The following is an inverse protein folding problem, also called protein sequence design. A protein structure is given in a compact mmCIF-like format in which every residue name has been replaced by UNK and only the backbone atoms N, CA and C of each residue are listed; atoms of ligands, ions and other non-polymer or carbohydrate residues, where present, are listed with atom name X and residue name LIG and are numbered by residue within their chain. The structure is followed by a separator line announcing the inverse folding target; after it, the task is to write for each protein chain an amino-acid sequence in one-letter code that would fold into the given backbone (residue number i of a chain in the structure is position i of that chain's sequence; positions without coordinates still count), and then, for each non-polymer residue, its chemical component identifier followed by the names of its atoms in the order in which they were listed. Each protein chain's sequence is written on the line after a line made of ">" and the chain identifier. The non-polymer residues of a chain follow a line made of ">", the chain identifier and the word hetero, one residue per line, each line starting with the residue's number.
data_IF_600732159108
#
_entry.id   IF_600732159108
#
_cell.length_a   1.000
_cell.length_b   1.000
_cell.length_c   1.000
_cell.angle_alpha   90.00
_cell.angle_beta   90.00
_cell.angle_gamma   90.00
#
_symmetry.space_group_name_H-M   'P 1'
#
loop_
_entity.id
_entity.type
_entity.pdbx_description
1 polymer ?
#
# COMPACT_ATOMS: atom_id res chain seq x y z
N UNK A 1 27.11 -3.67 1.78
CA UNK A 1 27.38 -2.43 1.31
C UNK A 1 25.79 -1.85 0.51
N UNK A 2 25.87 -2.13 -0.64
CA UNK A 2 24.46 -1.72 -1.65
C UNK A 2 22.92 -1.94 -1.03
N UNK A 3 23.25 -3.88 -0.55
CA UNK A 3 22.22 -4.34 0.31
C UNK A 3 21.56 -3.86 1.39
N UNK A 4 22.76 -3.43 2.15
CA UNK A 4 22.91 -3.12 3.79
C UNK A 4 22.05 -1.58 3.87
N UNK A 5 22.78 -0.88 2.99
CA UNK A 5 21.79 0.60 2.80
C UNK A 5 20.66 0.62 2.08
N UNK A 6 20.17 -0.32 1.09
CA UNK A 6 18.58 -0.90 1.04
C UNK A 6 18.08 -1.30 1.96
N UNK A 7 18.58 -2.13 3.06
CA UNK A 7 17.83 -3.11 4.50
C UNK A 7 18.00 -1.37 5.25
N UNK A 8 18.96 -1.24 5.72
CA UNK A 8 18.86 0.10 6.63
C UNK A 8 17.46 1.32 5.83
N UNK A 9 17.64 1.63 4.29
CA UNK A 9 16.53 2.65 4.12
C UNK A 9 14.74 1.95 4.16
N UNK A 10 14.94 0.44 4.19
CA UNK A 10 13.74 0.29 4.15
C UNK A 10 13.25 0.16 5.76
N UNK A 11 14.43 -0.38 6.98
CA UNK A 11 13.29 -0.28 8.01
C UNK A 11 13.45 0.70 8.99
N UNK A 12 14.73 1.72 8.44
CA UNK A 12 14.68 2.94 9.21
C UNK A 12 14.12 4.24 8.58
N UNK A 13 14.08 3.95 7.15
CA UNK A 13 13.69 5.49 6.72
C UNK A 13 12.13 5.81 5.76
N UNK A 14 11.49 4.35 5.98
CA UNK A 14 10.40 4.46 5.22
C UNK A 14 8.95 5.12 6.36
N UNK A 15 8.32 5.88 6.24
CA UNK A 15 6.84 5.88 6.98
C UNK A 15 6.39 4.92 7.30
N UNK A 16 6.63 3.74 6.27
CA UNK A 16 5.83 2.41 6.61
C UNK A 16 6.43 1.69 8.35
N UNK A 17 7.29 1.77 7.85
CA UNK A 17 8.12 1.06 9.25
C UNK A 17 8.32 2.02 10.43
N UNK A 18 8.00 3.52 10.40
CA UNK A 18 8.55 4.24 11.51
C UNK A 18 7.29 4.44 12.06
N UNK A 19 5.96 4.21 11.57
CA UNK A 19 4.85 4.82 12.07
C UNK A 19 3.99 3.62 11.90
N UNK A 20 3.69 3.28 10.43
CA UNK A 20 2.46 1.96 10.26
C UNK A 20 2.88 0.83 10.60
N UNK A 21 3.84 0.32 10.69
CA UNK A 21 4.47 -1.24 11.63
C UNK A 21 4.36 -1.56 13.21
N UNK A 22 4.31 -0.21 13.58
CA UNK A 22 3.93 0.04 14.70
C UNK A 22 2.40 -0.38 15.52
N UNK A 23 1.45 -0.31 14.11
CA UNK A 23 0.24 -0.58 14.08
C UNK A 23 0.20 -2.00 13.76
N UNK A 24 -0.03 -2.99 14.63
CA UNK A 24 0.34 -4.49 14.11
C UNK A 24 -1.12 -4.94 13.80
N UNK A 25 -1.83 -4.42 15.12
CA UNK A 25 -3.56 -5.15 15.77
C UNK A 25 -3.48 -4.48 14.59
N UNK A 26 -3.97 -3.12 13.88
CA UNK A 26 -4.58 -2.55 13.41
C UNK A 26 -5.06 -3.21 11.71
N UNK A 27 -3.38 -3.34 11.30
CA UNK A 27 -3.22 -4.78 10.37
C UNK A 27 -3.97 -5.86 10.16
N UNK A 28 -4.39 -6.55 11.16
CA UNK A 28 -5.03 -7.78 11.48
C UNK A 28 -6.55 -7.71 11.33
N UNK A 29 -7.05 -6.61 11.64
CA UNK A 29 -8.47 -5.86 12.57
C UNK A 29 -9.19 -5.72 11.13
N UNK A 30 -8.75 -4.78 10.41
CA UNK A 30 -8.88 -4.02 9.45
C UNK A 30 -9.89 -5.23 8.49
N UNK A 31 -9.08 -5.86 7.77
CA UNK A 31 -9.03 -7.16 6.94
C UNK A 31 -10.22 -8.11 7.35
N UNK A 32 -10.23 -8.76 9.03
CA UNK A 32 -11.09 -9.08 9.49
C UNK A 32 -12.50 -8.61 9.67
N UNK A 33 -12.52 -7.28 9.96
CA UNK A 33 -13.59 -6.36 9.93
C UNK A 33 -14.07 -6.17 8.48
N UNK A 34 -13.59 -6.11 7.51
CA UNK A 34 -14.14 -6.18 6.10
C UNK A 34 -14.86 -7.37 6.01
N UNK A 35 -14.05 -8.67 6.11
CA UNK A 35 -14.61 -9.53 6.37
C UNK A 35 -15.83 -10.07 6.94
N UNK A 36 -15.72 -9.76 8.00
CA UNK A 36 -17.14 -9.65 8.71
C UNK A 36 -17.74 -8.63 8.14
N UNK A 37 -17.79 -7.69 7.84
CA UNK A 37 -18.73 -6.93 7.22
C UNK A 37 -19.20 -7.74 5.58
N UNK A 38 -18.75 -8.00 4.83
CA UNK A 38 -18.95 -8.55 3.66
C UNK A 38 -19.89 -9.44 3.81
N UNK A 39 -19.38 -10.69 5.06
CA UNK A 39 -19.91 -11.98 5.46
C UNK A 39 -21.50 -11.30 5.87
N UNK A 40 -21.64 -10.48 6.73
CA UNK A 40 -22.64 -9.84 7.00
C UNK A 40 -23.51 -9.52 5.98
N UNK A 41 -23.01 -9.07 5.01
CA UNK A 41 -23.58 -8.53 3.79
C UNK A 41 -24.33 -9.76 2.62
N UNK A 42 -23.51 -11.08 3.30
CA UNK A 42 -24.05 -12.63 2.35
C UNK A 42 -25.09 -12.76 3.17
N UNK A 43 -25.31 -12.82 4.54
CA UNK A 43 -26.29 -13.19 5.54
C UNK A 43 -27.51 -12.65 5.28
N UNK A 44 -27.25 -11.20 5.47
CA UNK A 44 -28.42 -10.18 5.09
C UNK A 44 -28.90 -10.14 3.75
N UNK A 45 -28.67 -10.66 2.63
CA UNK A 45 -28.55 -10.87 1.26
C UNK A 45 -29.30 -11.70 1.10
N UNK A 46 -29.40 -13.14 1.54
CA UNK A 46 -29.74 -14.26 1.57
C UNK A 46 -31.24 -14.37 1.87
N UNK A 47 -31.41 -13.52 3.29
CA UNK A 47 -32.35 -12.92 4.19
C UNK A 47 -33.74 -12.31 3.09
N UNK A 48 -33.26 -12.01 1.98
CA UNK A 48 -34.17 -11.31 0.40
C UNK A 48 -34.55 -9.42 1.09
N UNK A 49 -33.44 -8.89 1.67
CA UNK A 49 -33.24 -7.33 2.22
C UNK A 49 -33.11 -6.87 1.09
N UNK A 50 -33.33 -5.79 0.88
CA UNK A 50 -33.73 -4.88 -0.32
C UNK A 50 -31.89 -4.41 -0.71
N UNK A 51 -31.72 -3.89 -1.93
CA UNK A 51 -30.33 -3.26 -2.70
C UNK A 51 -29.92 -2.03 -2.13
N UNK A 52 -30.44 -1.12 -1.05
CA UNK A 52 -30.49 -0.46 -0.30
C UNK A 52 -29.67 -0.41 0.60
N UNK A 53 -29.30 -1.49 1.65
CA UNK A 53 -28.65 -1.80 2.61
C UNK A 53 -27.01 -2.14 1.29
N UNK A 54 -26.67 -2.30 0.41
CA UNK A 54 -25.59 -2.22 -0.33
C UNK A 54 -24.89 -1.14 -0.03
N UNK A 55 -25.92 0.08 -0.11
CA UNK A 55 -25.52 1.53 -0.13
C UNK A 55 -24.74 2.07 1.17
N UNK A 56 -25.38 1.32 2.21
CA UNK A 56 -24.47 1.62 3.59
C UNK A 56 -23.67 1.15 3.77
N UNK A 57 -22.76 0.09 2.85
CA UNK A 57 -21.75 -0.62 2.91
C UNK A 57 -20.34 0.60 2.54
N UNK A 58 -21.06 1.86 1.36
CA UNK A 58 -20.17 2.64 1.16
C UNK A 58 -19.57 3.99 2.02
N UNK A 59 -20.34 3.97 3.38
CA UNK A 59 -20.18 4.98 4.38
C UNK A 59 -19.09 3.93 5.28
N UNK A 60 -19.40 2.82 5.21
CA UNK A 60 -18.74 1.90 6.41
C UNK A 60 -17.23 2.05 5.73
N UNK A 61 -16.58 1.86 4.50
CA UNK A 61 -15.61 1.64 3.69
C UNK A 61 -15.13 3.01 3.87
N UNK A 62 -15.90 3.82 3.58
CA UNK A 62 -14.81 5.66 4.26
C UNK A 62 -15.46 5.74 5.57
N UNK A 63 -15.99 5.08 6.11
CA UNK A 63 -15.25 5.34 8.07
C UNK A 63 -14.12 4.48 8.65
N UNK A 64 -13.84 3.21 7.73
CA UNK A 64 -12.44 2.40 7.96
C UNK A 64 -11.66 2.63 7.14
N UNK A 65 -11.58 3.73 6.12
CA UNK A 65 -10.45 4.79 5.54
C UNK A 65 -10.04 6.05 6.57
N UNK A 66 -11.39 6.60 7.00
CA UNK A 66 -10.73 7.83 8.06
C UNK A 66 -10.79 7.64 9.16
N UNK A 67 -11.10 6.22 9.47
CA UNK A 67 -10.22 5.45 11.18
C UNK A 67 -8.91 5.06 10.82
N UNK A 68 -8.67 4.48 9.61
CA UNK A 68 -7.17 4.42 9.25
C UNK A 68 -6.06 5.66 9.38
N UNK A 69 -6.07 6.51 8.58
CA UNK A 69 -5.45 7.73 8.65
C UNK A 69 -5.98 8.42 10.33
N UNK A 70 -6.64 8.06 11.31
CA UNK A 70 -6.77 9.34 12.10
C UNK A 70 -5.73 7.77 13.03
N UNK A 71 -5.86 6.56 13.22
CA UNK A 71 -4.74 5.99 14.00
C UNK A 71 -3.40 6.02 13.44
N UNK A 72 -3.26 6.27 12.24
CA UNK A 72 -1.88 6.50 11.81
C UNK A 72 -1.37 8.31 12.20
N UNK A 73 -2.26 8.93 12.35
CA UNK A 73 -1.70 10.32 12.72
C UNK A 73 -1.75 10.12 14.19
N UNK A 74 -2.73 9.89 14.81
CA UNK A 74 -2.49 9.73 16.47
C UNK A 74 -0.65 9.00 16.54
N UNK A 75 -0.83 7.82 16.20
CA UNK A 75 0.82 7.44 15.84
C UNK A 75 2.12 8.27 15.60
N UNK A 76 1.70 8.93 14.69
CA UNK A 76 2.79 10.23 14.64
C UNK A 76 2.62 11.00 15.53
N UNK A 77 1.58 11.37 16.18
CA UNK A 77 1.30 12.84 17.62
C UNK A 77 2.30 11.83 18.62
N UNK A 78 1.89 10.89 18.70
CA UNK A 78 2.88 9.95 19.62
C UNK A 78 4.40 10.24 19.52
N UNK A 79 4.87 9.33 18.53
CA UNK A 79 5.95 8.88 18.07
C UNK A 79 6.96 10.42 17.65
N UNK A 80 6.47 11.41 16.87
CA UNK A 80 7.13 12.29 15.67
C UNK A 80 6.13 13.32 16.50
N UNK A 81 5.98 13.67 17.51
CA UNK A 81 5.10 15.11 18.18
C UNK A 81 5.26 16.39 17.27
N UNK A 82 6.72 16.35 16.49
CA UNK A 82 7.07 17.95 15.93
C UNK A 82 6.50 17.86 14.00
N UNK A 83 6.18 16.31 14.05
CA UNK A 83 5.59 16.44 12.72
C UNK A 83 4.04 16.33 12.41
N UNK A 84 3.50 16.32 13.41
CA UNK A 84 2.31 16.48 13.74
C UNK A 84 1.18 17.83 13.47
N UNK A 85 0.72 17.72 12.73
CA UNK A 85 -0.33 19.20 11.97
C UNK A 85 -1.32 19.23 12.52
N UNK A 86 -2.59 18.31 12.08
CA UNK A 86 -3.14 18.07 12.90
C UNK A 86 -3.78 16.59 13.20
N UNK A 87 -5.29 16.48 13.44
CA UNK A 87 -5.89 15.07 14.03
C UNK A 87 -5.86 14.44 12.97
N UNK A 88 -5.76 14.30 11.80
CA UNK A 88 -5.57 13.39 10.63
C UNK A 88 -4.51 13.97 9.31
N UNK A 89 -4.00 15.04 9.54
CA UNK A 89 -2.41 15.24 8.74
C UNK A 89 -1.20 15.41 9.84
N UNK A 90 0.10 15.06 8.91
CA UNK A 90 1.36 15.52 9.69
C UNK A 90 2.28 16.05 8.57
N UNK A 91 3.42 16.25 8.84
CA UNK A 91 4.22 16.99 7.62
C UNK A 91 5.27 15.91 7.19
N UNK A 92 4.46 15.58 5.91
CA UNK A 92 5.02 14.59 4.99
C UNK A 92 6.97 15.31 4.78
N UNK A 93 6.82 16.66 4.45
CA UNK A 93 8.05 17.26 4.22
C UNK A 93 9.08 17.05 5.78
N UNK A 94 8.30 17.26 6.89
CA UNK A 94 9.31 17.05 8.33
C UNK A 94 9.72 15.84 8.18
N UNK A 95 8.81 14.64 7.42
CA UNK A 95 9.32 13.40 7.98
C UNK A 95 10.38 13.38 6.59
N UNK A 96 10.36 13.43 5.40
CA UNK A 96 11.16 13.52 4.32
C UNK A 96 12.51 14.46 4.80
N UNK A 97 12.92 15.60 5.13
CA UNK A 97 13.70 16.01 6.29
C UNK A 97 14.45 15.24 7.31
N UNK A 98 13.72 14.32 7.97
CA UNK A 98 13.85 13.55 8.97
C UNK A 98 14.65 12.61 7.98
N UNK A 99 14.60 11.65 6.80
CA UNK A 99 14.68 10.61 6.37
C UNK A 99 16.22 11.10 5.40
N UNK A 100 16.37 12.44 4.92
CA UNK A 100 17.53 13.13 4.84
C UNK A 100 18.49 13.35 5.58
N UNK A 101 18.53 13.37 6.92
CA UNK A 101 19.33 13.96 7.82
C UNK A 101 19.59 12.30 8.39
N UNK A 102 18.77 11.58 8.66
CA UNK A 102 19.11 10.32 9.35
C UNK A 102 19.84 9.47 8.34
N UNK A 103 20.02 9.55 6.98
CA UNK A 103 20.77 9.00 6.18
C UNK A 103 21.85 9.35 5.68
N UNK A 104 22.09 11.08 5.75
CA UNK A 104 23.54 11.52 5.61
C UNK A 104 24.51 10.90 6.99
N UNK A 105 23.68 11.16 8.14
CA UNK A 105 24.12 10.86 9.44
C UNK A 105 24.66 9.21 9.39
N UNK A 106 23.89 8.58 8.68
CA UNK A 106 24.54 7.09 8.21
C UNK A 106 25.61 6.83 7.76
N UNK A 107 26.06 7.84 6.82
CA UNK A 107 27.21 8.13 5.40
C UNK A 107 28.04 8.39 6.32
N UNK A 108 28.27 9.63 7.10
CA UNK A 108 28.97 10.05 8.45
C UNK A 108 29.88 8.85 9.30
N UNK A 109 28.32 7.60 9.93
CA UNK A 109 28.88 6.85 10.86
C UNK A 109 29.96 6.08 10.38
N UNK A 110 29.42 5.68 8.60
CA UNK A 110 30.26 4.58 8.03
C UNK A 110 31.39 5.21 7.44
N UNK A 111 31.89 6.28 8.01
CA UNK A 111 32.90 6.69 7.09
C UNK A 111 33.16 7.40 5.64
N UNK A 112 31.76 6.82 5.15
CA UNK A 112 31.39 7.48 3.29
C UNK A 112 31.85 8.65 2.76
N UNK A 113 32.99 8.83 1.84
CA UNK A 113 33.08 10.03 1.39
C UNK A 113 32.26 9.84 0.33
N UNK A 114 32.35 11.13 -0.64
CA UNK A 114 31.00 11.33 -1.76
C UNK A 114 31.29 10.87 -2.88
N UNK A 115 32.88 9.89 -2.98
CA UNK A 115 32.96 9.76 -4.27
C UNK A 115 32.03 8.21 -4.08
N UNK A 116 32.55 7.75 -2.71
CA UNK A 116 31.78 5.92 -2.63
C UNK A 116 30.33 5.79 -2.29
N UNK A 117 29.54 7.51 -1.94
CA UNK A 117 28.01 7.98 -1.89
C UNK A 117 28.12 7.59 -3.39
N UNK A 118 28.55 8.30 -4.67
CA UNK A 118 28.22 8.42 -5.89
C UNK A 118 28.09 7.06 -6.54
N UNK A 119 29.84 6.24 -5.77
CA UNK A 119 29.84 4.93 -6.58
C UNK A 119 28.56 3.71 -5.80
N UNK A 120 27.77 4.28 -5.03
CA UNK A 120 27.01 3.00 -4.71
C UNK A 120 25.69 3.62 -4.81
N UNK A 121 25.54 4.81 -5.39
CA UNK A 121 24.12 5.58 -5.84
C UNK A 121 24.06 5.09 -7.05
N UNK A 122 24.98 5.05 -8.42
CA UNK A 122 25.46 4.43 -9.30
C UNK A 122 24.71 2.89 -9.44
N UNK A 123 25.46 2.25 -8.74
CA UNK A 123 24.78 0.71 -8.37
C UNK A 123 23.53 0.61 -7.74
N UNK A 124 22.90 1.54 -7.16
CA UNK A 124 21.37 1.08 -6.58
C UNK A 124 20.13 1.69 -8.21
N UNK A 125 21.03 2.85 -9.24
CA UNK A 125 20.35 2.92 -10.33
C UNK A 125 20.18 2.09 -11.37
N UNK A 126 21.38 1.14 -11.29
CA UNK A 126 21.42 0.32 -12.10
C UNK A 126 20.60 -1.39 -11.68
N UNK A 127 20.76 -1.47 -10.83
CA UNK A 127 19.99 -2.33 -9.66
C UNK A 127 18.50 -1.74 -9.93
N UNK A 128 17.86 -0.74 -10.01
CA UNK A 128 16.91 -0.40 -10.26
C UNK A 128 16.04 -0.35 -11.47
N UNK A 129 17.38 -0.16 -12.32
CA UNK A 129 16.54 -0.53 -13.97
C UNK A 129 16.77 -1.95 -14.19
N UNK A 130 17.25 -2.90 -13.46
CA UNK A 130 17.13 -4.47 -13.82
C UNK A 130 15.60 -4.89 -13.19
N UNK A 131 15.37 -4.16 -12.22
CA UNK A 131 13.96 -4.49 -11.48
C UNK A 131 12.81 -4.05 -12.21
N UNK A 132 12.86 -2.78 -13.12
CA UNK A 132 11.83 -1.87 -13.67
C UNK A 132 11.38 -2.98 -14.69
N UNK A 133 12.00 -3.86 -15.07
CA UNK A 133 11.10 -4.65 -16.43
C UNK A 133 10.56 -5.83 -15.47
N UNK A 134 10.98 -6.34 -14.63
CA UNK A 134 10.28 -6.98 -14.11
C UNK A 134 8.91 -6.28 -13.10
N UNK A 135 8.81 -5.43 -13.01
CA UNK A 135 7.45 -4.46 -12.25
C UNK A 135 7.02 -4.55 -13.15
N UNK A 136 7.12 -3.93 -14.68
CA UNK A 136 6.24 -3.48 -16.01
C UNK A 136 5.95 -5.00 -16.34
N UNK A 137 6.81 -5.68 -16.51
CA UNK A 137 6.15 -7.26 -16.71
C UNK A 137 4.41 -7.82 -15.31
N UNK A 138 5.01 -7.45 -14.69
CA UNK A 138 4.06 -8.08 -13.17
C UNK A 138 3.00 -7.33 -13.66
N UNK A 139 2.80 -5.98 -13.93
CA UNK A 139 1.61 -5.22 -13.97
C UNK A 139 0.61 -5.01 -15.45
N UNK A 140 1.87 -5.49 -16.32
CA UNK A 140 1.12 -6.31 -17.63
C UNK A 140 0.36 -7.19 -17.57
N UNK A 141 0.96 -8.14 -16.73
CA UNK A 141 0.42 -9.82 -16.71
C UNK A 141 -0.96 -9.31 -15.81
N UNK A 142 -0.72 -8.71 -14.82
CA UNK A 142 -2.10 -8.25 -14.05
C UNK A 142 -2.90 -7.64 -14.75
N UNK A 143 -2.64 -6.52 -15.50
CA UNK A 143 -3.75 -5.57 -16.38
C UNK A 143 -4.37 -6.90 -17.34
N UNK A 144 -3.38 -7.74 -18.30
CA UNK A 144 -3.71 -8.60 -19.29
C UNK A 144 -4.68 -9.93 -18.84
N UNK A 145 -4.76 -9.95 -17.27
CA UNK A 145 -5.96 -11.25 -17.17
C UNK A 145 -7.05 -10.43 -16.24
N UNK A 146 -6.68 -9.41 -15.84
CA UNK A 146 -7.92 -8.38 -15.24
C UNK A 146 -8.31 -7.63 -16.29
N UNK A 147 -8.66 -7.23 -17.13
CA UNK A 147 -9.45 -6.75 -18.09
C UNK A 147 -9.61 -7.44 -18.83
N UNK A 148 -9.83 -8.69 -19.31
CA UNK A 148 -10.65 -8.94 -20.36
C UNK A 148 -11.90 -9.92 -18.95
N UNK A 149 -11.03 -10.56 -17.60
CA UNK A 149 -12.13 -10.70 -16.78
C UNK A 149 -13.46 -9.71 -16.29
N UNK A 150 -12.83 -8.43 -16.31
CA UNK A 150 -13.95 -7.40 -15.83
C UNK A 150 -14.82 -6.58 -16.84
N UNK A 151 -14.01 -7.39 -18.28
CA UNK A 151 -14.96 -7.14 -19.06
C UNK A 151 -16.42 -8.12 -19.22
N UNK A 152 -15.71 -9.43 -19.40
CA UNK A 152 -16.67 -10.29 -19.62
C UNK A 152 -17.59 -10.25 -18.12
N UNK A 153 -17.17 -9.95 -17.02
CA UNK A 153 -18.13 -9.79 -15.55
C UNK A 153 -19.26 -8.26 -15.92
N UNK A 154 -18.80 -7.19 -16.33
CA UNK A 154 -19.62 -6.42 -16.86
C UNK A 154 -20.58 -6.81 -17.88
N UNK A 155 -20.51 -7.60 -18.82
CA UNK A 155 -21.21 -7.60 -19.89
C UNK A 155 -22.21 -8.73 -19.30
N UNK A 156 -21.46 -9.91 -18.35
CA UNK A 156 -23.04 -10.64 -17.53
C UNK A 156 -23.55 -9.83 -16.92
N UNK A 157 -23.03 -9.13 -15.99
CA UNK A 157 -23.45 -7.99 -14.99
C UNK A 157 -25.05 -7.27 -15.75
N UNK A 158 -24.47 -6.72 -16.79
CA UNK A 158 -25.83 -5.69 -17.73
C UNK A 158 -26.44 -6.75 -18.31
N UNK A 159 -26.54 -8.25 -18.78
CA UNK A 159 -26.96 -8.93 -19.20
C UNK A 159 -28.49 -9.65 -18.06
N UNK A 160 -27.84 -9.53 -16.98
CA UNK A 160 -28.74 -9.98 -15.80
C UNK A 160 -29.36 -8.83 -15.13
N UNK A 161 -29.28 -7.89 -15.69
CA UNK A 161 -30.42 -6.38 -15.12
C UNK A 161 -32.20 -6.67 -15.59
N UNK A 162 -31.98 -7.62 -16.13
CA UNK A 162 -33.59 -7.48 -16.94
C UNK A 162 -34.07 -8.98 -16.06
N UNK A 163 -33.21 -10.02 -14.98
CA UNK A 163 -34.21 -10.90 -14.40
C UNK A 163 -33.83 -10.47 -13.29
N UNK A 164 -35.16 -10.23 -12.06
CA UNK A 164 -35.16 -9.72 -10.70
C UNK A 164 -34.48 -11.20 -10.12
N UNK A 165 -34.46 -11.98 -9.86
CA UNK A 165 -34.15 -12.83 -9.05
C UNK A 165 -32.35 -13.44 -9.40
N UNK A 166 -31.75 -13.28 -10.44
CA UNK A 166 -30.65 -13.86 -10.85
C UNK A 166 -29.46 -13.02 -10.46
N UNK A 167 -29.52 -11.51 -10.75
CA UNK A 167 -28.99 -10.72 -10.08
C UNK A 167 -28.40 -11.02 -8.98
N UNK A 168 -29.01 -11.42 -7.91
CA UNK A 168 -28.45 -11.84 -6.22
C UNK A 168 -27.41 -12.71 -6.15
N UNK A 169 -27.51 -13.91 -7.43
CA UNK A 169 -26.38 -14.94 -7.26
C UNK A 169 -25.08 -14.31 -7.63
N UNK A 170 -25.35 -13.93 -8.68
CA UNK A 170 -24.10 -12.97 -9.24
C UNK A 170 -23.25 -11.55 -8.60
N UNK A 171 -24.26 -10.83 -7.54
CA UNK A 171 -23.90 -9.75 -7.07
C UNK A 171 -23.64 -10.82 -5.19
N UNK A 172 -23.40 -11.81 -4.59
CA UNK A 172 -22.92 -12.79 -4.03
C UNK A 172 -21.73 -13.45 -4.11
N UNK A 173 -21.19 -14.21 -6.10
CA UNK A 173 -20.29 -14.39 -6.11
C UNK A 173 -19.58 -13.11 -6.08
N UNK A 174 -19.91 -12.13 -6.18
CA UNK A 174 -19.10 -10.57 -6.82
C UNK A 174 -18.59 -10.25 -5.33
N UNK A 175 -19.26 -10.14 -3.88
CA UNK A 175 -19.01 -9.74 -2.91
C UNK A 175 -18.09 -11.26 -2.72
N UNK A 176 -17.93 -12.05 -2.76
CA UNK A 176 -17.22 -13.50 -2.88
C UNK A 176 -15.37 -12.88 -3.19
N UNK A 177 -15.77 -13.02 -4.47
CA UNK A 177 -14.74 -12.50 -5.14
C UNK A 177 -13.89 -11.61 -5.06
N UNK A 178 -14.21 -10.28 -4.63
CA UNK A 178 -13.76 -8.62 -3.99
C UNK A 178 -13.46 -9.53 -2.69
N UNK A 179 -14.09 -10.06 -1.78
CA UNK A 179 -13.49 -10.70 -0.36
C UNK A 179 -11.94 -11.55 -0.68
N UNK A 180 -12.04 -12.49 -1.22
CA UNK A 180 -11.02 -13.47 -1.75
C UNK A 180 -10.09 -13.09 -2.35
N UNK A 181 -9.89 -11.65 -3.56
CA UNK A 181 -8.91 -10.76 -3.98
C UNK A 181 -8.41 -9.78 -2.76
N UNK A 182 -9.18 -10.03 -1.77
CA UNK A 182 -8.96 -8.65 -1.13
C UNK A 182 -7.85 -9.47 0.20
N UNK A 183 -8.63 -10.83 0.51
CA UNK A 183 -7.82 -11.93 0.85
C UNK A 183 -6.77 -11.86 0.37
N UNK A 184 -6.71 -12.36 -0.54
CA UNK A 184 -5.35 -12.71 -1.82
C UNK A 184 -4.20 -11.51 -2.07
N UNK A 185 -4.85 -9.97 -1.76
CA UNK A 185 -3.82 -8.86 -1.73
C UNK A 185 -2.78 -8.88 -0.63
N UNK A 186 -3.46 -9.70 0.55
CA UNK A 186 -2.41 -9.69 1.59
C UNK A 186 -0.98 -10.86 1.20
N UNK A 187 -1.48 -11.65 0.99
CA UNK A 187 -0.68 -13.01 0.23
C UNK A 187 0.03 -12.06 -0.80
N UNK A 188 -0.01 -11.46 -1.42
CA UNK A 188 0.04 -10.66 -2.80
C UNK A 188 0.82 -9.39 -2.14
N UNK A 189 0.57 -9.07 -1.13
CA UNK A 189 1.58 -7.83 -0.34
C UNK A 189 3.26 -8.58 -0.45
N UNK A 190 3.50 -9.48 -0.45
CA UNK A 190 5.01 -10.20 -0.30
C UNK A 190 5.29 -10.32 -1.78
N UNK A 191 4.58 -10.59 -2.25
CA UNK A 191 4.65 -10.61 -4.31
C UNK A 191 4.75 -9.13 -4.62
N UNK A 192 3.80 -7.96 -4.61
CA UNK A 192 4.23 -6.51 -4.81
C UNK A 192 5.09 -6.27 -4.28
N UNK A 193 5.30 -6.50 -2.69
CA UNK A 193 6.52 -5.68 -2.17
C UNK A 193 8.16 -6.40 -3.27
N UNK A 194 8.10 -7.52 -3.40
CA UNK A 194 9.04 -7.87 -3.97
C UNK A 194 9.78 -7.30 -5.53
N UNK A 195 8.46 -7.49 -6.30
CA UNK A 195 8.25 -7.10 -7.35
C UNK A 195 7.59 -5.61 -8.26
N UNK A 196 6.96 -4.48 -7.32
CA UNK A 196 6.39 -3.41 -7.69
C UNK A 196 7.10 -2.64 -6.31
N UNK A 197 7.20 -3.05 -5.49
CA UNK A 197 7.26 -1.59 -4.17
C UNK A 197 9.17 -2.02 -4.13
N UNK A 198 10.13 -2.79 -4.48
CA UNK A 198 11.44 -2.76 -4.48
C UNK A 198 11.66 -2.15 -5.64
N UNK A 199 11.51 -2.14 -6.71
CA UNK A 199 11.80 -1.00 -7.74
C UNK A 199 11.57 0.52 -7.43
N UNK A 200 10.15 0.58 -6.61
CA UNK A 200 9.90 2.00 -6.35
C UNK A 200 11.00 2.49 -4.88
N UNK A 201 11.21 1.94 -4.01
CA UNK A 201 12.05 1.75 -2.89
C UNK A 201 13.34 2.25 -3.81
N UNK A 202 14.18 1.49 -4.23
CA UNK A 202 15.50 1.97 -5.08
C UNK A 202 15.32 3.54 -5.70
N UNK A 203 14.28 3.74 -6.16
CA UNK A 203 14.33 5.09 -6.63
C UNK A 203 14.24 5.59 -5.66
N UNK A 204 13.50 5.93 -4.99
CA UNK A 204 13.25 6.76 -3.46
C UNK A 204 14.62 7.25 -2.78
N UNK A 205 15.21 5.68 -2.46
CA UNK A 205 16.55 5.61 -1.75
C UNK A 205 17.66 6.62 -2.89
N UNK A 206 17.63 6.48 -3.99
CA UNK A 206 18.08 6.96 -5.13
C UNK A 206 18.18 8.37 -4.90
N UNK A 207 16.92 8.86 -4.99
CA UNK A 207 16.72 10.23 -5.02
C UNK A 207 16.71 11.05 -3.58
N UNK A 208 16.63 10.05 -2.36
CA UNK A 208 17.26 10.54 -0.95
C UNK A 208 18.80 10.76 -0.56
N UNK A 209 19.68 9.70 -2.09
CA UNK A 209 20.89 10.02 -1.77
C UNK A 209 21.32 11.29 -2.69
N UNK A 210 20.68 11.42 -3.81
CA UNK A 210 21.02 12.91 -4.48
C UNK A 210 20.94 14.34 -3.68
N UNK A 211 19.90 14.09 -2.73
CA UNK A 211 19.58 15.08 -2.03
C UNK A 211 20.60 14.96 -0.86
N UNK A 212 20.88 14.32 -0.41
CA UNK A 212 21.86 14.53 0.51
C UNK A 212 23.34 14.76 0.25
N UNK A 213 23.79 14.36 -1.11
CA UNK A 213 24.83 14.65 -1.96
C UNK A 213 24.50 16.32 -2.08
N UNK A 214 23.44 16.84 -2.41
CA UNK A 214 23.63 18.50 -2.37
C UNK A 214 23.47 19.05 -1.58
N UNK A 215 23.50 18.63 -0.32
CA UNK A 215 23.09 19.56 0.99
C UNK A 215 24.29 19.08 1.81
N UNK A 216 25.43 18.71 1.11
CA UNK A 216 26.85 18.89 1.64
C UNK A 216 27.68 19.95 0.75
#
# INVERSE_FOLDING_TARGET
>A
MVEELIDYYSTNLTFYNLVTRKLIWWKKLIPVLLFLAVAALFVVYFIKLKIYLLVLCLPCFGVALFLGRRFNALKVKELYQRHSISKFSWSTEGFHQDAVQNLNGYFERKGWDENKIQKIQELIKEKADKERTGSIIFISCLGALFIPLWNVYLDKLMGQFNTTEDLSILFAVLLFLITAVSYLMINLADIRDNFITRFVKLNKLNELISEVLLSR
#
